data_IF_287720562634
#
_entry.id   IF_287720562634
#
_cell.length_a   1.000
_cell.length_b   1.000
_cell.length_c   1.000
_cell.angle_alpha   90.00
_cell.angle_beta   90.00
_cell.angle_gamma   90.00
#
_symmetry.space_group_name_H-M   'P 1'
#
loop_
_entity.id
_entity.type
_entity.pdbx_description
1 polymer ?
#
# COMPACT_ATOMS: atom_id res chain seq x y z
N UNK A 1 -30.69 32.30 -14.19
CA UNK A 1 -30.12 31.28 -13.77
C UNK A 1 -31.48 30.06 -13.68
N UNK A 2 -31.68 29.28 -14.37
CA UNK A 2 -33.14 28.84 -14.32
C UNK A 2 -33.02 27.83 -12.98
N UNK A 3 -33.65 27.44 -12.26
CA UNK A 3 -34.14 26.86 -11.03
C UNK A 3 -33.21 24.98 -11.79
N UNK A 4 -33.78 24.34 -12.80
CA UNK A 4 -32.90 23.32 -13.25
C UNK A 4 -31.74 23.36 -13.17
N UNK A 5 -30.75 24.42 -13.58
CA UNK A 5 -29.32 24.82 -13.68
C UNK A 5 -28.62 24.90 -11.93
N UNK A 6 -29.51 25.14 -11.46
CA UNK A 6 -29.20 24.92 -9.64
C UNK A 6 -29.28 23.32 -9.38
N UNK A 7 -29.85 22.60 -9.86
CA UNK A 7 -29.98 21.27 -9.42
C UNK A 7 -29.27 20.60 -9.93
N UNK A 8 -29.13 20.55 -11.34
CA UNK A 8 -27.54 20.17 -11.93
C UNK A 8 -26.70 20.49 -11.25
N UNK A 9 -26.03 21.50 -10.75
CA UNK A 9 -25.33 21.95 -10.33
C UNK A 9 -25.02 21.56 -8.77
N UNK A 10 -25.90 21.55 -7.83
CA UNK A 10 -26.21 20.93 -6.86
C UNK A 10 -25.66 18.96 -6.95
N UNK A 11 -26.38 18.65 -7.74
CA UNK A 11 -25.79 17.07 -8.23
C UNK A 11 -24.63 16.63 -8.26
N UNK A 12 -23.87 17.71 -9.28
CA UNK A 12 -22.79 17.49 -9.43
C UNK A 12 -21.49 18.16 -8.30
N UNK A 13 -22.55 18.53 -7.49
CA UNK A 13 -21.31 19.15 -6.04
C UNK A 13 -21.54 18.24 -4.80
N UNK A 14 -22.80 17.46 -4.80
CA UNK A 14 -22.79 16.27 -4.20
C UNK A 14 -21.86 14.69 -4.69
N UNK A 15 -21.70 14.79 -5.79
CA UNK A 15 -20.58 13.84 -5.93
C UNK A 15 -19.35 13.71 -5.50
N UNK A 16 -19.09 14.95 -5.59
CA UNK A 16 -17.46 15.97 -5.04
C UNK A 16 -17.62 15.15 -3.76
N UNK A 17 -18.26 15.47 -2.76
CA UNK A 17 -18.64 14.95 -1.19
C UNK A 17 -18.44 14.13 -0.79
N UNK A 18 -18.00 12.79 -1.60
CA UNK A 18 -18.60 11.23 -1.18
C UNK A 18 -16.78 10.73 -1.21
N UNK A 19 -15.65 11.44 -1.51
CA UNK A 19 -14.27 10.95 -2.01
C UNK A 19 -13.29 10.79 -0.55
N UNK A 20 -14.14 11.03 0.66
CA UNK A 20 -13.15 11.41 1.84
C UNK A 20 -12.87 10.12 2.68
N UNK A 21 -12.23 9.11 1.89
CA UNK A 21 -12.02 7.65 2.48
C UNK A 21 -10.51 7.69 2.47
N UNK A 22 -10.29 7.26 4.46
CA UNK A 22 -8.95 7.82 4.82
C UNK A 22 -8.24 6.31 4.67
N UNK A 23 -8.84 5.57 4.40
CA UNK A 23 -8.05 3.94 4.44
C UNK A 23 -8.76 2.80 3.37
N UNK A 24 -7.74 1.71 3.18
CA UNK A 24 -8.37 0.53 2.28
C UNK A 24 -8.48 -0.23 3.27
N UNK A 25 -9.81 -1.37 3.09
CA UNK A 25 -9.52 -3.03 3.52
C UNK A 25 -8.37 -3.95 3.22
N UNK A 26 -8.75 -4.66 4.41
CA UNK A 26 -7.14 -5.78 4.24
C UNK A 26 -7.32 -6.04 3.00
N UNK A 27 -8.46 -6.76 1.93
CA UNK A 27 -8.48 -7.16 1.03
C UNK A 27 -8.18 -6.37 -0.18
N UNK A 28 -8.54 -5.02 0.05
CA UNK A 28 -8.02 -3.80 -1.22
C UNK A 28 -6.63 -3.72 -1.23
N UNK A 29 -5.63 -3.81 0.35
CA UNK A 29 -4.64 -3.29 0.74
C UNK A 29 -3.94 -4.77 -0.23
N UNK A 30 -4.12 -5.98 0.47
CA UNK A 30 -3.28 -7.63 0.24
C UNK A 30 -3.76 -7.42 -1.33
N UNK A 31 -4.55 -6.74 -2.15
CA UNK A 31 -5.07 -7.04 -3.54
C UNK A 31 -4.37 -6.04 -4.59
N UNK A 32 -4.27 -4.47 -3.91
CA UNK A 32 -3.65 -3.25 -4.92
C UNK A 32 -2.42 -3.69 -4.47
N UNK A 33 -1.77 -3.06 -3.07
CA UNK A 33 -0.07 -2.79 -2.85
C UNK A 33 0.95 -4.22 -3.76
N UNK A 34 0.80 -5.05 -4.44
CA UNK A 34 1.57 -5.64 -4.62
C UNK A 34 1.84 -5.42 -6.56
N UNK A 35 0.62 -4.73 -7.17
CA UNK A 35 0.60 -4.41 -8.57
C UNK A 35 1.14 -3.16 -8.41
N UNK A 36 1.97 -2.73 -7.67
CA UNK A 36 1.96 -1.15 -7.19
C UNK A 36 3.94 -1.11 -7.38
N UNK A 37 4.03 -2.54 -6.62
CA UNK A 37 5.71 -2.96 -6.59
C UNK A 37 6.57 -3.04 -7.42
N UNK A 38 7.15 -2.90 -7.66
CA UNK A 38 8.47 -3.27 -9.21
C UNK A 38 8.93 -4.92 -8.88
N UNK A 39 9.45 -5.01 -7.39
CA UNK A 39 9.60 -5.64 -6.50
C UNK A 39 8.93 -7.02 -6.88
N UNK A 40 9.28 -8.18 -6.73
CA UNK A 40 8.23 -9.42 -6.81
C UNK A 40 7.31 -10.06 -5.49
N UNK A 41 6.20 -10.11 -5.53
CA UNK A 41 5.57 -9.69 -4.25
C UNK A 41 5.53 -11.53 -3.88
N UNK A 42 5.57 -12.08 -2.77
CA UNK A 42 5.67 -13.65 -2.34
C UNK A 42 3.80 -13.25 -1.14
N UNK A 43 3.29 -13.95 -0.93
CA UNK A 43 2.59 -13.92 0.16
C UNK A 43 3.53 -15.16 1.07
N UNK A 44 2.95 -15.22 2.02
CA UNK A 44 3.49 -15.96 3.54
C UNK A 44 4.16 -17.10 3.44
N UNK A 45 2.72 -17.93 2.57
CA UNK A 45 2.62 -19.39 2.55
C UNK A 45 3.59 -19.35 0.99
N UNK A 46 3.70 -18.94 -0.01
CA UNK A 46 4.45 -18.81 -0.95
C UNK A 46 5.96 -18.75 -0.78
N UNK A 47 6.34 -17.63 0.39
CA UNK A 47 7.69 -17.16 0.65
C UNK A 47 7.67 -18.61 1.69
N UNK A 48 7.27 -19.13 2.24
CA UNK A 48 7.78 -20.39 3.46
C UNK A 48 7.96 -21.68 2.14
N UNK A 49 7.57 -21.97 1.33
CA UNK A 49 7.49 -22.92 0.25
C UNK A 49 9.16 -22.53 -0.41
N UNK A 50 8.98 -21.16 -1.32
CA UNK A 50 9.77 -21.03 -1.77
C UNK A 50 11.67 -21.03 -1.07
N UNK A 51 11.30 -20.22 0.44
CA UNK A 51 12.60 -20.91 1.41
C UNK A 51 12.82 -22.23 1.43
N UNK A 52 11.60 -22.87 1.36
CA UNK A 52 11.95 -24.50 2.19
C UNK A 52 12.91 -25.23 1.33
N UNK A 53 12.27 -24.72 -0.44
CA UNK A 53 12.32 -25.29 -1.80
C UNK A 53 13.92 -24.88 -1.92
N UNK A 54 14.74 -23.51 -1.29
CA UNK A 54 16.17 -22.70 -1.69
C UNK A 54 16.02 -22.33 -3.22
N UNK A 55 14.33 -22.14 -3.26
CA UNK A 55 14.50 -20.98 -4.46
C UNK A 55 14.64 -19.25 -4.06
N UNK A 56 14.61 -19.17 -3.23
CA UNK A 56 14.40 -18.02 -2.07
C UNK A 56 15.13 -18.25 -0.86
N UNK A 57 15.85 -17.00 -0.76
CA UNK A 57 16.38 -16.63 0.63
C UNK A 57 15.88 -15.36 1.05
N UNK A 58 15.09 -15.42 2.59
CA UNK A 58 15.13 -14.07 3.25
C UNK A 58 16.41 -13.53 2.94
N UNK A 59 16.36 -12.33 2.62
CA UNK A 59 17.55 -11.10 3.28
C UNK A 59 17.37 -10.34 4.41
N UNK A 60 16.01 -9.69 5.11
CA UNK A 60 15.86 -9.27 6.02
C UNK A 60 14.34 -9.22 6.54
N UNK A 61 14.03 -9.73 7.94
CA UNK A 61 12.85 -9.74 8.22
C UNK A 61 12.20 -8.48 9.16
N UNK A 62 11.09 -8.17 9.27
CA UNK A 62 10.48 -7.33 10.18
C UNK A 62 10.56 -5.33 9.51
N UNK A 63 11.14 -5.78 8.34
CA UNK A 63 10.71 -4.04 8.29
C UNK A 63 9.34 -3.51 8.42
N UNK A 64 10.25 -2.29 8.51
CA UNK A 64 8.49 -1.69 8.81
C UNK A 64 9.22 -0.12 8.25
N UNK A 65 8.04 0.12 7.31
CA UNK A 65 8.29 1.47 6.72
C UNK A 65 6.88 2.33 6.86
N UNK A 66 7.38 3.36 7.17
CA UNK A 66 6.15 4.47 7.06
C UNK A 66 6.02 5.05 5.91
N UNK A 67 4.98 4.94 4.93
CA UNK A 67 4.57 5.68 4.06
C UNK A 67 4.69 7.23 4.20
N UNK A 68 5.71 8.05 3.42
CA UNK A 68 4.73 9.26 2.99
C UNK A 68 2.90 9.61 3.01
N UNK A 69 2.73 10.49 3.43
CA UNK A 69 0.54 10.82 3.44
C UNK A 69 0.97 11.50 2.11
N UNK A 70 -0.21 10.78 1.26
CA UNK A 70 -0.59 11.20 0.06
C UNK A 70 -1.77 11.98 -0.02
N UNK A 71 -1.87 12.34 -1.42
CA UNK A 71 -3.34 12.71 -1.24
C UNK A 71 -4.82 12.18 -1.22
N UNK A 72 -4.56 10.77 -1.41
CA UNK A 72 -5.61 9.67 -1.54
C UNK A 72 -5.18 8.43 -1.09
N UNK A 73 -5.38 7.68 -0.35
CA UNK A 73 -5.33 6.19 -0.46
C UNK A 73 -4.60 5.45 -0.72
N UNK A 74 -5.01 5.84 -2.36
CA UNK A 74 -4.25 4.81 -3.39
C UNK A 74 -2.77 5.43 -3.15
N UNK A 75 -2.42 6.78 -3.67
CA UNK A 75 -0.86 7.50 -3.42
C UNK A 75 -0.08 6.94 -2.27
N UNK A 76 -1.26 7.13 -0.79
CA UNK A 76 -0.21 6.04 -0.09
C UNK A 76 0.30 4.78 -0.30
N UNK A 77 -0.62 4.26 -0.68
CA UNK A 77 -0.03 2.53 -1.32
C UNK A 77 0.98 2.77 -2.41
N UNK A 78 0.79 3.53 -3.12
CA UNK A 78 2.13 3.99 -4.27
C UNK A 78 3.51 4.56 -3.81
N UNK A 79 3.29 4.75 -2.72
CA UNK A 79 4.36 5.62 -1.56
C UNK A 79 4.64 4.31 -0.87
N UNK A 80 4.12 3.78 -0.24
CA UNK A 80 4.18 2.06 0.28
C UNK A 80 4.86 1.19 -0.56
N UNK A 81 4.38 1.03 -1.63
CA UNK A 81 5.03 0.49 -2.90
C UNK A 81 6.74 0.88 -2.75
N UNK A 82 7.04 1.96 -3.41
CA UNK A 82 7.63 2.66 -3.58
C UNK A 82 9.07 2.18 -2.47
N UNK A 83 8.82 2.81 -0.89
CA UNK A 83 9.71 2.42 0.07
C UNK A 83 10.12 0.79 -0.07
N UNK A 84 8.73 -0.08 -0.43
CA UNK A 84 9.20 -1.64 -0.42
C UNK A 84 10.38 -2.02 -1.24
N UNK A 85 10.11 -1.15 -2.52
CA UNK A 85 11.01 -1.15 -3.55
C UNK A 85 12.56 -1.12 -3.69
N UNK A 86 12.05 0.39 -2.61
CA UNK A 86 14.03 1.02 -2.04
C UNK A 86 14.48 -0.29 -1.77
N UNK A 87 14.18 -0.51 -0.35
CA UNK A 87 14.35 -1.27 0.64
C UNK A 87 14.58 -2.83 0.18
N UNK A 88 14.01 -3.20 -0.90
CA UNK A 88 14.54 -4.61 -1.46
C UNK A 88 15.81 -4.07 -2.33
N UNK A 89 16.09 -2.81 -2.77
CA UNK A 89 17.15 -3.05 -3.59
C UNK A 89 18.39 -3.04 -2.41
N UNK A 90 17.87 -1.53 -1.75
CA UNK A 90 19.30 -1.70 -0.36
C UNK A 90 19.63 -2.88 0.37
N UNK A 91 18.83 -4.09 -0.19
CA UNK A 91 19.08 -5.34 0.40
C UNK A 91 19.69 -6.08 -0.35
N UNK A 92 19.80 -5.63 -1.61
CA UNK A 92 20.12 -6.84 -2.69
C UNK A 92 19.24 -7.36 -3.16
N UNK A 93 18.16 -7.60 -2.75
CA UNK A 93 16.85 -8.36 -2.85
C UNK A 93 16.41 -8.20 -4.13
N UNK A 94 15.07 -8.75 -5.16
CA UNK A 94 14.40 -8.61 -6.31
C UNK A 94 12.91 -8.78 -5.90
N UNK A 95 12.79 -9.20 -4.42
CA UNK A 95 11.16 -10.16 -3.81
C UNK A 95 11.09 -9.18 -2.33
N UNK A 96 9.75 -9.48 -2.01
CA UNK A 96 9.43 -9.52 -0.63
C UNK A 96 8.29 -10.03 -0.69
N UNK A 97 8.35 -10.30 0.97
CA UNK A 97 6.89 -10.68 1.83
C UNK A 97 6.25 -9.57 2.37
N UNK A 98 4.68 -9.38 1.56
CA UNK A 98 4.03 -8.79 2.59
C UNK A 98 3.71 -9.72 4.22
N UNK A 99 3.47 -8.86 4.79
CA UNK A 99 3.30 -9.65 6.63
C UNK A 99 2.03 -8.39 6.97
N UNK A 100 2.01 -7.31 7.27
CA UNK A 100 1.37 -6.73 8.12
C UNK A 100 0.74 -5.19 7.66
N UNK A 101 0.04 -4.20 7.84
CA UNK A 101 0.20 -3.19 7.45
C UNK A 101 -0.79 -2.50 8.89
N UNK A 102 -0.79 -0.70 9.03
CA UNK A 102 -1.22 -0.16 9.76
C UNK A 102 -1.97 0.54 8.97
N UNK A 103 -3.39 1.76 9.17
CA UNK A 103 -3.17 2.74 9.42
C UNK A 103 -3.40 3.20 10.57
N UNK A 104 -2.30 4.69 11.13
CA UNK A 104 -2.78 5.40 12.09
C UNK A 104 -2.69 7.11 11.38
N UNK A 105 -3.63 7.10 12.17
CA UNK A 105 -3.93 9.15 12.74
C UNK A 105 -3.28 9.40 12.99
N UNK A 106 -2.69 10.56 12.35
CA UNK A 106 -1.88 11.15 12.80
C UNK A 106 -1.97 13.11 12.92
N UNK A 107 -2.93 13.46 12.58
CA UNK A 107 -3.80 14.99 13.15
C UNK A 107 -5.31 15.07 13.36
N UNK A 108 -5.68 15.79 14.11
CA UNK A 108 -7.10 15.97 14.53
C UNK A 108 -7.85 16.40 13.51
N UNK A 109 -7.27 16.31 12.12
CA UNK A 109 -8.48 16.24 10.84
C UNK A 109 -8.72 15.04 10.36
N UNK A 110 -8.02 14.00 10.95
CA UNK A 110 -8.61 12.43 10.62
C UNK A 110 -7.55 12.29 9.65
N UNK A 111 -6.63 12.79 9.09
CA UNK A 111 -5.50 12.09 7.88
C UNK A 111 -4.84 10.98 8.80
N UNK A 112 -4.21 9.85 7.68
CA UNK A 112 -3.71 9.12 8.24
C UNK A 112 -2.48 8.35 7.44
N UNK A 113 -1.62 8.21 8.12
CA UNK A 113 -0.71 7.29 7.57
C UNK A 113 0.11 6.15 7.54
N UNK A 114 0.08 5.16 6.74
CA UNK A 114 0.19 4.06 5.84
C UNK A 114 1.69 3.33 6.93
N UNK A 115 1.68 2.63 7.40
CA UNK A 115 3.13 1.88 7.48
C UNK A 115 2.67 0.17 7.12
N UNK A 116 3.57 -0.13 6.55
CA UNK A 116 3.78 -1.53 6.01
C UNK A 116 4.99 -2.21 6.54
N UNK A 117 4.50 -3.63 7.17
CA UNK A 117 5.94 -4.58 7.65
C UNK A 117 5.70 -5.48 6.54
N UNK A 118 7.11 -5.62 5.80
CA UNK A 118 7.15 -6.60 5.16
C UNK A 118 8.80 -7.34 5.27
N UNK A 119 9.19 -8.44 5.06
CA UNK A 119 10.45 -8.97 4.65
C UNK A 119 11.06 -8.99 3.24
N UNK A 120 12.16 -9.03 3.18
CA UNK A 120 12.94 -8.78 1.58
C UNK A 120 13.53 -9.90 1.61
N UNK A 121 13.98 -10.36 0.08
CA UNK A 121 13.81 -11.87 -0.57
C UNK A 121 14.99 -11.26 -1.49
N UNK A 122 15.73 -12.53 -1.60
CA UNK A 122 16.33 -12.77 -2.80
C UNK A 122 16.12 -14.33 -3.44
N UNK A 123 15.22 -14.36 -4.69
CA UNK A 123 14.63 -15.16 -5.48
C UNK A 123 15.75 -15.53 -6.77
N UNK A 124 15.91 -16.67 -6.82
CA UNK A 124 16.20 -17.20 -8.69
C UNK A 124 14.92 -16.52 -9.55
#
# INVERSE_FOLDING_TARGET
MELKNIFVAALFFLVLLTSCTSSMTPSQVNNTLPTLTESMYYNQTQASAATKNNTCKILVKGRTYAAPIGFTVKNDLKNAAKGIDEWVELDGGNAYVFVNYKWLTVNDDGATQLYIDFNTMRCE
#
